data_IF_825109872121
#
_entry.id   IF_825109872121
#
_cell.length_a   1.000
_cell.length_b   1.000
_cell.length_c   1.000
_cell.angle_alpha   90.00
_cell.angle_beta   90.00
_cell.angle_gamma   90.00
#
_symmetry.space_group_name_H-M   'P 1'
#
loop_
_entity.id
_entity.type
_entity.pdbx_description
1 polymer ?
#
# COMPACT_ATOMS: atom_id res chain seq x y z
N UNK A 1 -6.05 11.53 2.73
CA UNK A 1 -6.46 13.14 3.04
C UNK A 1 -4.66 13.11 2.51
N UNK A 2 -4.68 14.69 1.62
CA UNK A 2 -3.15 14.84 0.98
C UNK A 2 -2.11 13.92 1.68
N UNK A 3 -1.97 14.48 3.06
CA UNK A 3 -0.89 13.20 4.44
C UNK A 3 -1.28 12.10 3.74
N UNK A 4 -2.16 11.28 4.17
CA UNK A 4 -1.97 9.68 3.62
C UNK A 4 -1.24 9.28 2.13
N UNK A 5 -1.53 10.39 1.34
CA UNK A 5 -1.11 10.57 -0.09
C UNK A 5 0.55 10.77 -0.46
N UNK A 6 1.21 11.55 0.56
CA UNK A 6 2.66 11.67 0.73
C UNK A 6 3.20 10.42 1.53
N UNK A 7 2.65 10.16 2.54
CA UNK A 7 2.97 9.07 3.27
C UNK A 7 3.41 7.55 2.57
N UNK A 8 2.33 7.21 1.51
CA UNK A 8 2.12 5.97 1.15
C UNK A 8 3.79 6.55 -0.44
N UNK A 9 3.77 7.26 -0.97
CA UNK A 9 4.47 8.04 -1.74
C UNK A 9 6.49 8.10 -1.01
N UNK A 10 5.83 8.85 0.04
CA UNK A 10 7.08 8.48 0.92
C UNK A 10 7.83 6.89 1.23
N UNK A 11 6.54 6.19 1.62
CA UNK A 11 7.12 4.59 1.59
C UNK A 11 6.80 3.92 0.72
N UNK A 12 7.03 4.03 -0.39
CA UNK A 12 7.04 3.70 -2.05
C UNK A 12 8.67 3.71 -2.24
N UNK A 13 9.12 4.98 -1.77
CA UNK A 13 10.36 5.76 -2.44
C UNK A 13 11.33 4.83 -1.09
N UNK A 14 11.03 4.56 0.04
CA UNK A 14 11.57 4.01 0.72
C UNK A 14 12.03 3.09 0.53
N UNK A 15 10.91 2.25 0.44
CA UNK A 15 11.30 0.68 -0.13
C UNK A 15 12.07 0.40 -1.33
N UNK A 16 12.23 1.67 -2.47
CA UNK A 16 13.27 1.91 -3.44
C UNK A 16 14.53 1.85 -3.04
N UNK A 17 14.64 2.59 -1.98
CA UNK A 17 16.22 3.36 -1.75
C UNK A 17 16.43 2.14 -1.06
N UNK A 18 16.04 1.19 0.10
CA UNK A 18 16.48 0.12 0.75
C UNK A 18 16.62 -1.23 0.14
N UNK A 19 16.03 -1.00 -1.37
CA UNK A 19 16.43 -2.53 -2.19
C UNK A 19 15.25 -2.76 -2.38
N UNK A 20 14.55 -2.79 -1.75
CA UNK A 20 12.81 -3.60 -1.61
C UNK A 20 12.00 -2.49 -2.61
N UNK A 21 12.03 -2.53 -4.14
CA UNK A 21 11.38 -1.20 -4.74
C UNK A 21 10.16 -2.67 -5.35
N UNK A 22 9.33 -1.93 -5.87
CA UNK A 22 7.48 -2.49 -6.09
C UNK A 22 7.63 -2.59 -7.39
N UNK A 23 7.46 -3.79 -7.73
CA UNK A 23 6.81 -3.43 -9.96
C UNK A 23 5.43 -3.16 -9.36
N UNK A 24 4.79 -2.40 -10.31
CA UNK A 24 3.44 -1.73 -10.32
C UNK A 24 3.00 -1.60 -11.51
N UNK A 25 3.65 -1.75 -12.50
CA UNK A 25 3.36 -1.95 -13.92
C UNK A 25 3.79 -2.97 -14.89
N UNK A 26 3.76 -3.66 -13.94
CA UNK A 26 3.99 -5.20 -14.96
C UNK A 26 3.52 -6.20 -13.91
N UNK A 27 2.96 -7.40 -14.59
CA UNK A 27 2.45 -8.58 -14.16
C UNK A 27 3.02 -9.55 -13.94
N UNK A 28 3.40 -10.31 -12.77
CA UNK A 28 4.50 -10.71 -12.04
C UNK A 28 4.95 -12.44 -12.93
N UNK A 29 3.89 -12.94 -13.98
CA UNK A 29 3.84 -14.37 -14.19
C UNK A 29 4.21 -13.89 -15.88
N UNK A 30 3.42 -13.44 -16.22
CA UNK A 30 3.00 -13.13 -17.91
C UNK A 30 4.04 -11.70 -18.39
N UNK A 31 4.51 -10.70 -17.44
CA UNK A 31 5.50 -9.80 -17.63
C UNK A 31 4.95 -8.90 -18.68
N UNK A 32 3.27 -9.08 -18.60
CA UNK A 32 2.90 -7.89 -19.24
C UNK A 32 2.35 -6.54 -18.72
N UNK A 33 2.53 -5.44 -19.12
CA UNK A 33 1.69 -4.36 -18.58
C UNK A 33 0.39 -4.74 -17.69
N UNK A 34 0.42 -4.13 -16.54
CA UNK A 34 -0.64 -3.90 -15.61
C UNK A 34 -1.69 -3.09 -16.49
N UNK A 35 -3.34 -3.83 -16.46
CA UNK A 35 -3.98 -3.25 -17.11
C UNK A 35 -4.91 -2.22 -16.04
N UNK A 36 -5.11 -1.26 -16.08
CA UNK A 36 -5.86 -0.73 -15.56
C UNK A 36 -7.51 -1.22 -15.00
N UNK A 37 -7.94 -1.35 -15.86
CA UNK A 37 -9.27 -2.38 -15.56
C UNK A 37 -9.36 -3.68 -14.88
N UNK A 38 -8.37 -4.13 -14.45
CA UNK A 38 -8.32 -5.47 -14.13
C UNK A 38 -7.94 -5.75 -12.64
N UNK A 39 -8.00 -6.68 -11.99
CA UNK A 39 -7.99 -7.09 -10.63
C UNK A 39 -6.43 -7.67 -10.40
N UNK A 40 -5.65 -7.59 -9.27
CA UNK A 40 -4.30 -8.05 -8.95
C UNK A 40 -4.31 -8.56 -7.43
N UNK A 41 -3.57 -9.77 -7.32
CA UNK A 41 -3.08 -9.67 -5.57
C UNK A 41 -1.37 -9.55 -5.73
N UNK A 42 -1.16 -9.06 -4.91
CA UNK A 42 0.03 -8.55 -4.84
C UNK A 42 1.15 -9.55 -4.17
N UNK A 43 1.69 -10.49 -4.76
CA UNK A 43 2.83 -10.93 -4.12
C UNK A 43 3.96 -9.98 -3.68
N UNK A 44 4.57 -10.15 -2.37
CA UNK A 44 5.74 -9.00 -2.38
C UNK A 44 7.11 -9.36 -2.69
N UNK A 45 7.24 -10.74 -3.11
CA UNK A 45 8.09 -10.93 -3.49
C UNK A 45 8.07 -10.83 -5.47
N UNK A 46 7.10 -10.79 -5.85
CA UNK A 46 7.08 -10.73 -7.13
C UNK A 46 6.54 -9.99 -7.84
N UNK A 47 5.47 -8.94 -7.06
CA UNK A 47 5.12 -8.11 -7.55
C UNK A 47 3.47 -8.42 -7.36
N UNK A 48 2.87 -8.05 -8.73
CA UNK A 48 1.19 -7.80 -8.86
C UNK A 48 0.62 -9.17 -10.26
N UNK A 49 -0.17 -10.53 -9.16
CA UNK A 49 -0.36 -11.55 -10.31
C UNK A 49 -2.02 -10.89 -10.72
N UNK A 50 -2.40 -11.41 -11.54
CA UNK A 50 -3.77 -10.66 -12.05
C UNK A 50 -4.71 -11.99 -11.47
N UNK A 51 -6.03 -11.60 -10.95
CA UNK A 51 -6.72 -12.40 -10.17
C UNK A 51 -7.57 -13.03 -11.66
N UNK A 52 -7.04 -14.01 -11.71
CA UNK A 52 -8.50 -15.19 -12.22
C UNK A 52 -9.43 -15.77 -11.75
N UNK A 53 -10.74 -15.84 -11.89
CA UNK A 53 -11.50 -16.29 -11.10
C UNK A 53 -11.38 -17.20 -9.76
N UNK A 54 -10.93 -17.31 -8.97
CA UNK A 54 -10.13 -17.99 -7.94
C UNK A 54 -9.85 -16.86 -6.65
N UNK A 55 -10.37 -17.87 -5.61
CA UNK A 55 -9.98 -17.42 -4.54
C UNK A 55 -8.79 -17.22 -3.73
N UNK A 56 -7.61 -16.64 -4.11
CA UNK A 56 -6.53 -16.50 -3.73
C UNK A 56 -6.80 -15.18 -2.36
N UNK A 57 -6.52 -15.56 -1.15
CA UNK A 57 -6.52 -15.31 0.09
C UNK A 57 -6.05 -13.88 0.71
N UNK A 58 -5.42 -13.11 -0.46
CA UNK A 58 -4.11 -11.97 -0.59
C UNK A 58 -5.64 -10.59 -0.90
N UNK A 59 -5.40 -9.40 -0.58
CA UNK A 59 -6.53 -8.43 -0.78
C UNK A 59 -6.12 -8.05 -2.58
N UNK A 60 -7.28 -8.10 -2.78
CA UNK A 60 -7.54 -7.60 -3.90
C UNK A 60 -7.31 -6.48 -4.23
N UNK A 61 -6.31 -5.75 -5.32
CA UNK A 61 -5.77 -4.29 -5.39
C UNK A 61 -6.25 -4.34 -7.44
N UNK A 62 -7.05 -2.91 -7.52
CA UNK A 62 -7.06 -1.92 -9.44
C UNK A 62 -5.74 -2.08 -9.55
N UNK A 63 -5.83 -2.53 -10.90
CA UNK A 63 -4.45 -2.02 -11.91
C UNK A 63 -4.30 -0.55 -12.19
N UNK A 64 -5.34 -0.51 -11.99
CA UNK A 64 -5.42 1.42 -12.07
C UNK A 64 -4.94 2.22 -10.66
N UNK A 65 -5.20 1.46 -9.51
CA UNK A 65 -4.54 1.81 -7.98
C UNK A 65 -2.97 1.77 -8.34
N UNK A 66 -2.55 0.55 -8.93
CA UNK A 66 -1.24 0.09 -8.91
C UNK A 66 -0.63 1.26 -10.21
N UNK A 67 -1.01 1.12 -11.08
CA UNK A 67 -0.36 2.44 -12.14
C UNK A 67 -0.41 4.04 -11.63
N UNK A 68 -1.51 4.20 -10.46
CA UNK A 68 -1.78 5.56 -10.16
C UNK A 68 -0.46 5.24 -8.77
N UNK A 69 -0.57 4.55 -7.97
CA UNK A 69 1.03 4.41 -7.13
C UNK A 69 2.17 4.30 -7.87
N UNK A 70 2.61 4.11 -8.91
CA UNK A 70 3.92 3.71 -10.16
C UNK A 70 3.75 4.86 -10.17
N UNK A 71 2.97 6.41 -11.17
CA UNK A 71 3.00 7.82 -11.45
C UNK A 71 3.08 8.32 -10.14
N UNK A 72 3.14 7.71 -8.59
CA UNK A 72 2.70 8.62 -7.28
C UNK A 72 1.48 9.93 -8.07
N UNK A 73 0.51 9.27 -7.84
CA UNK A 73 -0.64 10.05 -8.15
C UNK A 73 -2.15 9.45 -7.31
N UNK A 74 -1.75 9.88 -6.25
CA UNK A 74 -3.00 8.83 -5.31
C UNK A 74 -4.05 9.80 -5.18
N UNK A 75 -4.39 10.85 -6.08
CA UNK A 75 -5.68 11.60 -5.89
C UNK A 75 -6.80 11.08 -5.62
N UNK A 76 -7.21 9.95 -5.94
CA UNK A 76 -8.21 9.18 -5.95
C UNK A 76 -8.48 8.22 -4.75
N UNK A 77 -9.67 8.28 -4.03
CA UNK A 77 -9.97 7.63 -2.53
C UNK A 77 -9.78 6.12 -2.41
N UNK A 78 -9.72 5.35 -3.95
CA UNK A 78 -9.62 3.70 -4.40
C UNK A 78 -8.52 3.50 -4.17
N UNK A 79 -7.11 4.66 -4.67
CA UNK A 79 -6.64 4.48 -5.26
C UNK A 79 -5.36 4.34 -3.85
N UNK A 80 -6.00 5.39 -3.53
CA UNK A 80 -5.35 6.02 -1.85
C UNK A 80 -5.18 4.53 -0.85
N UNK A 81 -6.61 3.93 -0.71
CA UNK A 81 -7.27 2.47 -0.09
C UNK A 81 -5.84 1.35 -0.27
N UNK A 82 -5.99 1.54 -1.57
CA UNK A 82 -5.32 0.30 -2.30
C UNK A 82 -3.86 0.24 -1.72
N UNK A 83 -3.25 1.66 -1.93
CA UNK A 83 -1.71 1.77 -1.67
C UNK A 83 -1.66 1.41 -0.24
N UNK A 84 -2.55 2.27 0.79
CA UNK A 84 -2.47 1.80 2.24
C UNK A 84 -2.33 0.58 2.51
N UNK A 85 -3.33 -0.07 1.59
CA UNK A 85 -3.25 -1.69 1.78
C UNK A 85 -1.57 -2.45 1.56
N UNK A 86 -1.48 -2.06 0.33
CA UNK A 86 -0.03 -2.63 -0.44
C UNK A 86 1.06 -2.43 0.94
N UNK A 87 1.23 -1.18 1.18
CA UNK A 87 2.20 -0.96 1.88
C UNK A 87 2.09 -0.92 3.33
N UNK A 88 1.30 -1.64 3.80
CA UNK A 88 0.85 -2.53 5.20
C UNK A 88 1.43 -3.74 5.10
N UNK A 89 1.30 -4.40 4.05
CA UNK A 89 1.16 -5.75 3.50
C UNK A 89 2.70 -5.73 3.22
N UNK A 90 3.53 -5.12 2.36
CA UNK A 90 5.08 -5.14 2.02
C UNK A 90 5.39 -4.29 3.73
N UNK A 91 5.36 -3.65 4.12
CA UNK A 91 6.22 -3.17 5.06
C UNK A 91 5.80 -4.32 6.52
N UNK A 92 5.37 -4.79 6.54
CA UNK A 92 4.96 -5.74 7.81
C UNK A 92 5.66 -7.18 7.31
N UNK A 93 5.81 -7.80 5.84
CA UNK A 93 6.74 -9.06 5.74
C UNK A 93 8.22 -8.19 5.84
N UNK A 94 8.51 -7.40 5.52
CA UNK A 94 10.13 -6.80 5.70
C UNK A 94 10.27 -6.48 7.24
N UNK A 95 9.34 -6.11 8.07
CA UNK A 95 9.78 -5.76 9.17
C UNK A 95 9.71 -7.25 10.35
N UNK A 96 9.24 -8.37 9.29
CA UNK A 96 9.10 -9.75 10.60
C UNK A 96 8.30 -9.45 11.11
N UNK A 97 6.91 -8.96 10.69
CA UNK A 97 5.88 -9.03 11.35
C UNK A 97 5.58 -7.82 12.88
N UNK A 98 7.00 -7.09 13.35
CA UNK A 98 6.71 -6.56 13.76
C UNK A 98 5.93 -4.99 13.86
N UNK A 99 5.21 -4.23 14.43
CA UNK A 99 4.75 -3.30 14.28
C UNK A 99 5.20 -1.81 13.83
N UNK A 100 5.00 -1.02 13.29
CA UNK A 100 5.80 0.41 13.02
C UNK A 100 4.81 1.09 14.29
N UNK A 101 5.75 1.13 15.58
CA UNK A 101 5.70 2.36 16.16
C UNK A 101 4.93 3.44 15.93
N UNK A 102 5.21 4.21 14.97
CA UNK A 102 4.88 5.92 14.40
C UNK A 102 3.35 4.96 14.14
N UNK A 103 2.74 4.12 13.86
CA UNK A 103 1.58 3.97 13.73
C UNK A 103 0.75 4.40 14.86
N UNK A 104 1.37 3.71 16.41
CA UNK A 104 0.41 3.81 17.37
C UNK A 104 -0.01 5.35 17.74
N UNK A 105 1.35 6.01 17.48
CA UNK A 105 1.17 7.60 17.93
C UNK A 105 -0.12 8.51 17.19
N UNK A 106 -0.11 8.24 15.54
CA UNK A 106 -1.31 8.69 14.79
C UNK A 106 -2.62 8.07 15.09
N UNK A 107 -2.78 6.51 15.68
CA UNK A 107 -3.79 6.03 16.32
C UNK A 107 -4.54 7.08 17.81
N UNK A 108 -3.44 7.25 18.62
CA UNK A 108 -3.61 8.00 19.66
C UNK A 108 -4.54 9.31 19.69
N UNK A 109 -3.81 10.25 18.57
CA UNK A 109 -4.33 11.64 18.17
C UNK A 109 -5.79 11.46 17.11
N UNK A 110 -6.05 10.67 16.83
CA UNK A 110 -7.72 10.61 16.06
C UNK A 110 -8.75 10.12 17.03
N UNK A 111 -9.12 10.95 18.21
CA UNK A 111 -10.03 10.72 18.87
C UNK A 111 -10.19 12.12 19.63
N UNK A 112 -11.57 12.57 19.59
CA UNK A 112 -11.30 14.21 20.36
C UNK A 112 -11.40 14.50 21.77
N UNK A 113 -11.24 15.66 22.42
CA UNK A 113 -11.40 16.01 23.54
C UNK A 113 -11.98 15.64 25.01
N UNK A 114 -10.91 16.33 26.05
CA UNK A 114 -11.77 16.23 27.25
C UNK A 114 -11.49 15.57 27.96
N UNK A 115 -10.39 15.49 28.72
CA UNK A 115 -10.82 15.63 30.60
C UNK A 115 -9.32 15.50 31.48
N UNK A 116 -9.44 16.33 31.69
CA UNK A 116 -8.46 16.50 33.26
C UNK A 116 -7.25 15.81 33.50
N UNK A 117 -6.07 16.85 33.19
CA UNK A 117 -5.00 17.27 33.94
C UNK A 117 -5.52 17.80 35.72
N UNK A 118 -5.72 16.72 36.47
CA UNK A 118 -5.82 17.53 37.52
C UNK A 118 -4.48 16.56 38.59
N UNK A 119 -3.42 17.62 39.06
CA UNK A 119 -2.35 17.51 40.13
C UNK A 119 -2.00 16.58 40.73
#
# INVERSE_FOLDING_TARGET
TAQEAALRIFEKRLLQEIGYGLVLDHEAISGRTVEADALYVYEVESGPVMQDHGNGGGKVLRGSSLLALARERLDDRAALKDAKHLMRTVLAHHLGGRPLHSRKLFASTGGGAGEGFKR
#
